data_IF_725918858032
#
_entry.id   IF_725918858032
#
_cell.length_a   1.000
_cell.length_b   1.000
_cell.length_c   1.000
_cell.angle_alpha   90.00
_cell.angle_beta   90.00
_cell.angle_gamma   90.00
#
_symmetry.space_group_name_H-M   'P 1'
#
loop_
_entity.id
_entity.type
_entity.pdbx_description
1 polymer ?
#
# COMPACT_ATOMS: atom_id res chain seq x y z
N UNK A 1 -52.45 13.89 -0.73
CA UNK A 1 -52.00 13.07 0.13
C UNK A 1 -51.50 12.21 -1.03
N UNK A 2 -52.40 11.45 -2.08
CA UNK A 2 -52.14 10.95 -3.49
C UNK A 2 -50.95 11.33 -4.15
N UNK A 3 -51.03 12.26 -4.69
CA UNK A 3 -49.96 13.44 -5.45
C UNK A 3 -48.33 13.30 -4.34
N UNK A 4 -48.27 13.38 -2.95
CA UNK A 4 -47.21 13.20 -2.59
C UNK A 4 -46.60 12.04 -2.47
N UNK A 5 -47.83 10.57 -2.77
CA UNK A 5 -46.83 9.28 -2.60
C UNK A 5 -46.43 8.91 -4.19
N UNK A 6 -46.74 9.24 -4.82
CA UNK A 6 -46.63 9.37 -6.09
C UNK A 6 -45.46 9.84 -6.68
N UNK A 7 -45.06 11.28 -6.03
CA UNK A 7 -43.79 12.09 -6.36
C UNK A 7 -42.47 11.16 -5.43
N UNK A 8 -43.12 10.42 -4.20
CA UNK A 8 -41.75 9.65 -3.77
C UNK A 8 -41.64 8.34 -4.09
N UNK A 9 -42.55 7.80 -5.07
CA UNK A 9 -42.41 6.51 -5.53
C UNK A 9 -41.59 6.64 -6.74
N UNK A 10 -41.56 7.71 -7.68
CA UNK A 10 -40.88 9.00 -8.92
C UNK A 10 -39.29 9.07 -8.39
N UNK A 11 -39.27 9.47 -7.53
CA UNK A 11 -37.54 9.71 -6.35
C UNK A 11 -37.43 8.41 -6.03
N UNK A 12 -37.83 7.72 -6.04
CA UNK A 12 -37.20 6.00 -5.22
C UNK A 12 -36.99 5.24 -6.61
N UNK A 13 -37.74 5.14 -8.01
CA UNK A 13 -37.61 4.62 -8.67
C UNK A 13 -36.32 5.12 -9.96
N UNK A 14 -36.12 6.76 -9.63
CA UNK A 14 -35.17 7.35 -10.43
C UNK A 14 -33.94 7.25 -9.10
N UNK A 15 -33.79 6.99 -8.30
CA UNK A 15 -32.48 6.96 -7.33
C UNK A 15 -32.18 5.56 -7.71
N UNK A 16 -32.90 4.55 -7.90
CA UNK A 16 -32.73 3.06 -8.25
C UNK A 16 -31.93 3.13 -9.47
N UNK A 17 -32.46 3.47 -10.42
CA UNK A 17 -32.07 3.60 -11.77
C UNK A 17 -30.69 4.15 -11.99
N UNK A 18 -30.32 5.27 -11.46
CA UNK A 18 -29.05 6.17 -11.07
C UNK A 18 -28.24 4.75 -10.45
N UNK A 19 -28.39 4.04 -9.93
CA UNK A 19 -27.91 3.39 -8.90
C UNK A 19 -27.18 1.91 -9.77
N UNK A 20 -28.30 1.79 -10.37
CA UNK A 20 -28.09 0.61 -11.46
C UNK A 20 -27.23 1.20 -12.50
N UNK A 21 -27.20 2.27 -13.27
CA UNK A 21 -26.56 3.25 -14.34
C UNK A 21 -25.05 3.47 -13.81
N UNK A 22 -24.68 3.62 -12.55
CA UNK A 22 -23.69 3.94 -11.59
C UNK A 22 -22.64 2.58 -11.88
N UNK A 23 -23.45 1.67 -11.64
CA UNK A 23 -22.86 0.15 -10.88
C UNK A 23 -22.56 -0.54 -12.79
N UNK A 24 -23.42 0.32 -13.43
CA UNK A 24 -23.35 -0.49 -15.17
C UNK A 24 -21.77 0.31 -15.41
N UNK A 25 -22.25 1.33 -15.39
CA UNK A 25 -20.44 2.20 -15.80
C UNK A 25 -19.45 2.01 -14.84
N UNK A 26 -19.45 1.60 -13.61
CA UNK A 26 -18.03 0.92 -12.86
C UNK A 26 -18.14 -0.53 -13.47
N UNK A 27 -18.66 -1.31 -13.64
CA UNK A 27 -18.87 -2.75 -14.18
C UNK A 27 -17.91 -3.03 -15.78
N UNK A 28 -18.26 -1.25 -16.18
CA UNK A 28 -17.54 -1.80 -18.10
C UNK A 28 -16.53 -0.86 -17.69
N UNK A 29 -16.22 -0.18 -16.60
CA UNK A 29 -14.81 0.98 -16.55
C UNK A 29 -13.88 -0.81 -16.13
N UNK A 30 -14.15 -1.37 -15.33
CA UNK A 30 -13.56 -2.21 -14.60
C UNK A 30 -12.82 -3.56 -15.69
N UNK A 31 -14.14 -3.49 -16.87
CA UNK A 31 -13.79 -4.23 -17.89
C UNK A 31 -12.95 -4.04 -19.02
N UNK A 32 -12.94 -2.57 -19.09
CA UNK A 32 -12.03 -1.62 -20.06
C UNK A 32 -10.78 -1.37 -19.46
N UNK A 33 -10.50 -1.35 -17.57
CA UNK A 33 -9.43 -0.53 -17.46
C UNK A 33 -8.13 -1.52 -17.54
N UNK A 34 -7.22 -1.74 -18.72
CA UNK A 34 -6.45 -2.12 -19.50
C UNK A 34 -5.10 -1.28 -19.02
N UNK A 35 -3.94 -1.04 -17.84
CA UNK A 35 -3.52 -0.69 -16.88
C UNK A 35 -2.86 -2.13 -16.34
N UNK A 36 -1.18 -1.53 -16.58
CA UNK A 36 -0.01 -2.56 -15.77
C UNK A 36 -1.11 -2.48 -14.61
N UNK A 37 -0.98 -4.42 -14.15
CA UNK A 37 -1.62 -4.57 -12.78
C UNK A 37 -0.66 -5.42 -12.64
N UNK A 38 -0.57 -5.01 -10.51
CA UNK A 38 0.20 -5.38 -9.90
C UNK A 38 1.12 -6.74 -10.21
N UNK A 39 0.16 -7.42 -10.44
CA UNK A 39 0.56 -8.92 -11.50
C UNK A 39 1.87 -9.49 -12.28
N UNK A 40 1.46 -8.06 -12.79
CA UNK A 40 2.50 -7.53 -14.14
C UNK A 40 4.33 -7.25 -13.37
N UNK A 41 4.20 -6.84 -12.11
CA UNK A 41 5.21 -6.81 -11.78
C UNK A 41 6.30 -8.09 -11.92
N UNK A 42 7.60 -7.90 -11.93
CA UNK A 42 8.73 -8.55 -11.95
C UNK A 42 9.94 -8.33 -11.15
N UNK A 43 10.56 -9.04 -10.58
CA UNK A 43 11.79 -9.26 -9.64
C UNK A 43 11.41 -9.51 -8.15
N UNK A 44 12.38 -9.29 -7.45
CA UNK A 44 12.55 -9.20 -5.96
C UNK A 44 11.83 -8.19 -5.13
N UNK A 45 10.50 -8.15 -4.57
CA UNK A 45 10.21 -6.62 -3.90
C UNK A 45 10.12 -7.05 -2.37
N UNK A 46 10.21 -5.52 -2.26
CA UNK A 46 10.26 -5.79 -0.77
C UNK A 46 9.24 -4.47 -0.13
N UNK A 47 8.63 -5.29 0.53
CA UNK A 47 7.24 -4.57 1.75
C UNK A 47 7.48 -4.43 2.63
N UNK A 48 7.31 -3.00 3.08
CA UNK A 48 8.28 -2.56 3.78
C UNK A 48 7.07 -2.16 4.88
N UNK A 49 7.03 -2.79 6.51
CA UNK A 49 5.88 -2.24 7.40
C UNK A 49 5.87 -1.88 8.87
N UNK A 50 5.70 -1.48 9.02
CA UNK A 50 6.14 -0.50 10.96
C UNK A 50 5.57 -1.94 11.94
N UNK A 51 4.26 -2.52 11.54
CA UNK A 51 3.65 -3.61 13.03
C UNK A 51 3.33 -5.21 12.21
N UNK A 52 3.66 -5.78 13.57
CA UNK A 52 2.81 -7.10 12.83
C UNK A 52 1.47 -6.59 13.03
N UNK A 53 0.46 -6.99 11.61
CA UNK A 53 -0.61 -6.77 11.56
C UNK A 53 -0.87 -5.66 9.95
N UNK A 54 -0.18 -4.63 9.54
CA UNK A 54 0.13 -4.09 8.91
C UNK A 54 -0.06 -4.88 7.27
N UNK A 55 0.72 -5.88 7.02
CA UNK A 55 1.12 -6.50 5.96
C UNK A 55 -0.81 -7.58 5.87
N UNK A 56 -1.25 -7.84 6.32
CA UNK A 56 -2.57 -7.93 6.20
C UNK A 56 -4.00 -7.32 6.32
N UNK A 57 -3.62 -6.25 7.62
CA UNK A 57 -4.28 -5.21 7.31
C UNK A 57 -5.00 -4.29 6.44
N UNK A 58 -3.89 -4.05 5.89
CA UNK A 58 -3.51 -3.12 4.82
C UNK A 58 -2.75 -3.32 3.38
N UNK A 59 -2.34 -4.40 3.29
CA UNK A 59 -1.48 -4.68 2.11
C UNK A 59 -1.38 -6.07 1.36
N UNK A 60 -2.73 -6.54 2.39
CA UNK A 60 -3.38 -7.87 1.82
C UNK A 60 -3.71 -8.19 0.44
N UNK A 61 -4.59 -7.52 -0.47
CA UNK A 61 -4.82 -7.18 -1.63
C UNK A 61 -3.69 -6.77 -2.87
N UNK A 62 -2.32 -6.03 -2.21
CA UNK A 62 -1.38 -6.09 -2.52
C UNK A 62 -0.45 -7.80 -2.60
N UNK A 63 -0.09 -8.04 -1.78
CA UNK A 63 0.50 -9.25 -1.58
C UNK A 63 -0.43 -10.40 -2.00
N UNK A 64 -1.29 -10.56 -2.15
CA UNK A 64 -2.06 -11.60 -2.81
C UNK A 64 -2.26 -11.45 -4.51
N UNK A 65 -1.90 -9.94 -4.80
CA UNK A 65 -2.11 -9.87 -5.88
C UNK A 65 -0.69 -10.02 -6.78
N UNK A 66 -0.02 -10.01 -6.10
CA UNK A 66 2.13 -10.21 -6.39
C UNK A 66 1.96 -11.76 -6.18
N UNK A 67 1.51 -12.47 -5.51
CA UNK A 67 1.73 -13.77 -4.93
C UNK A 67 1.06 -14.99 -5.98
N UNK A 68 0.33 -13.81 -6.97
CA UNK A 68 -0.25 -14.74 -7.93
C UNK A 68 0.57 -14.54 -8.89
N UNK A 69 1.65 -13.78 -9.22
CA UNK A 69 2.50 -13.65 -10.39
C UNK A 69 3.94 -14.94 -10.31
N UNK A 70 3.62 -15.52 -11.04
CA UNK A 70 5.23 -16.65 -10.78
C UNK A 70 6.58 -15.77 -11.56
N UNK A 71 6.45 -14.30 -11.89
CA UNK A 71 7.81 -13.35 -11.82
C UNK A 71 8.07 -12.62 -10.43
N UNK A 72 7.22 -12.85 -9.54
CA UNK A 72 7.86 -11.70 -8.42
C UNK A 72 7.58 -12.67 -7.28
N UNK A 73 8.73 -12.30 -6.78
CA UNK A 73 9.27 -12.94 -5.53
C UNK A 73 8.83 -11.81 -3.99
N UNK A 74 8.43 -11.96 -2.52
CA UNK A 74 7.76 -11.13 -1.92
C UNK A 74 8.85 -11.21 -0.91
N UNK A 75 9.68 -10.20 -0.15
CA UNK A 75 10.04 -10.11 0.86
C UNK A 75 9.25 -8.92 1.85
N UNK A 76 9.36 -9.32 3.22
CA UNK A 76 8.49 -8.67 4.07
C UNK A 76 9.79 -7.99 5.15
N UNK A 77 9.92 -6.52 4.95
CA UNK A 77 10.52 -5.68 6.48
C UNK A 77 9.84 -5.35 7.44
N UNK A 78 9.26 -5.75 8.68
CA UNK A 78 8.70 -5.33 9.68
C UNK A 78 9.65 -4.53 10.72
N UNK A 79 9.78 -3.35 10.95
CA UNK A 79 10.36 -2.75 11.07
C UNK A 79 10.28 -2.82 12.76
N UNK A 80 9.51 -3.71 13.81
CA UNK A 80 9.01 -3.45 15.13
C UNK A 80 8.34 -4.95 15.42
N UNK A 81 8.70 -5.41 16.77
CA UNK A 81 8.33 -6.51 16.84
C UNK A 81 6.63 -6.05 17.48
N UNK A 82 6.25 -4.76 17.55
CA UNK A 82 4.86 -4.38 18.13
C UNK A 82 4.64 -4.98 19.07
N UNK A 83 5.63 -4.62 20.16
CA UNK A 83 5.96 -4.89 21.82
C UNK A 83 5.05 -3.53 22.37
N UNK A 84 4.50 -3.08 22.02
CA UNK A 84 3.60 -1.90 22.62
C UNK A 84 2.88 -2.37 24.49
N UNK A 85 2.19 -3.40 23.75
CA UNK A 85 1.18 -4.02 24.90
C UNK A 85 1.90 -5.22 25.61
N UNK A 86 3.54 -5.06 25.62
CA UNK A 86 4.24 -6.33 25.63
C UNK A 86 4.13 -7.69 25.15
N UNK A 87 3.58 -7.57 24.01
CA UNK A 87 2.58 -8.97 23.33
C UNK A 87 4.16 -9.01 22.29
N UNK A 88 4.86 -8.58 22.10
CA UNK A 88 6.00 -8.81 21.13
C UNK A 88 6.46 -10.01 20.26
N UNK A 89 6.21 -10.89 21.75
CA UNK A 89 6.43 -12.71 21.08
C UNK A 89 5.37 -13.28 20.33
N UNK A 90 4.27 -12.87 20.88
CA UNK A 90 3.13 -13.47 20.32
C UNK A 90 2.93 -12.64 19.15
N UNK A 91 2.87 -11.61 18.87
CA UNK A 91 2.25 -10.64 17.64
C UNK A 91 3.60 -11.06 16.34
N UNK A 92 4.96 -11.30 16.69
CA UNK A 92 5.90 -11.89 15.92
C UNK A 92 5.74 -13.42 14.96
N UNK A 93 5.00 -14.26 16.02
CA UNK A 93 4.51 -15.38 15.76
C UNK A 93 3.15 -15.60 14.60
N UNK A 94 2.59 -14.61 14.99
CA UNK A 94 0.88 -14.36 14.31
C UNK A 94 1.90 -13.43 13.23
N UNK A 95 2.80 -12.74 12.91
CA UNK A 95 2.82 -12.53 11.69
C UNK A 95 3.59 -12.90 10.87
N UNK A 96 4.34 -14.11 11.24
CA UNK A 96 5.10 -15.45 10.44
C UNK A 96 4.03 -15.99 9.93
N UNK A 97 2.75 -16.34 10.71
CA UNK A 97 2.00 -17.01 10.30
C UNK A 97 1.15 -16.51 9.44
N UNK A 98 0.50 -15.08 9.49
CA UNK A 98 -0.24 -14.39 8.53
C UNK A 98 1.13 -13.88 7.01
N UNK A 99 1.75 -13.84 7.40
CA UNK A 99 2.57 -13.78 5.79
C UNK A 99 2.69 -15.59 5.01
N UNK A 100 3.10 -16.13 5.59
CA UNK A 100 3.13 -17.65 5.07
C UNK A 100 1.77 -18.03 4.53
N UNK A 101 0.39 -17.78 5.23
CA UNK A 101 -1.08 -17.61 4.56
C UNK A 101 -1.40 -16.49 3.20
N UNK A 102 -0.41 -15.32 3.44
CA UNK A 102 -0.55 -14.53 2.09
C UNK A 102 0.61 -14.98 1.03
N UNK A 103 1.22 -16.48 1.53
CA UNK A 103 2.41 -16.51 0.67
C UNK A 103 3.70 -16.10 0.41
N UNK A 104 4.20 -15.48 1.50
CA UNK A 104 5.39 -14.71 1.75
C UNK A 104 6.16 -15.69 2.71
N UNK A 105 7.28 -16.88 1.72
CA UNK A 105 8.28 -17.83 2.97
C UNK A 105 8.52 -16.96 4.32
N UNK A 106 8.39 -17.90 5.05
CA UNK A 106 8.98 -17.31 6.44
C UNK A 106 10.39 -17.07 6.27
N UNK A 107 11.20 -17.62 5.55
CA UNK A 107 12.85 -17.38 5.30
C UNK A 107 12.51 -15.74 4.48
N UNK A 108 11.93 -14.89 4.10
CA UNK A 108 11.67 -14.17 3.61
C UNK A 108 10.79 -12.61 4.07
N UNK A 109 11.12 -13.19 5.52
CA UNK A 109 10.05 -12.34 6.83
C UNK A 109 11.33 -11.71 7.47
N UNK A 110 11.78 -10.65 7.45
CA UNK A 110 13.12 -9.97 8.89
C UNK A 110 11.72 -9.33 9.57
N UNK A 111 11.96 -9.67 10.43
CA UNK A 111 11.11 -8.68 12.08
C UNK A 111 12.32 -8.49 12.54
N UNK A 112 12.31 -6.80 12.50
CA UNK A 112 13.14 -5.99 13.87
C UNK A 112 13.28 -5.91 15.02
N UNK A 113 14.10 -6.09 15.56
CA UNK A 113 13.73 -5.28 17.44
C UNK A 113 15.00 -4.87 18.00
N UNK A 114 14.96 -3.32 17.32
CA UNK A 114 15.62 -2.51 17.96
C UNK A 114 14.74 -1.72 18.82
N UNK A 115 15.82 -0.94 20.37
CA UNK A 115 15.02 -0.18 20.91
C UNK A 115 14.76 1.52 19.92
N UNK A 116 15.66 1.64 19.54
CA UNK A 116 15.50 2.87 18.59
C UNK A 116 14.29 2.50 17.33
N UNK A 117 13.32 1.68 17.15
CA UNK A 117 12.33 1.40 16.46
C UNK A 117 10.73 0.47 17.20
N UNK A 118 10.95 1.05 18.82
CA UNK A 118 10.02 0.54 19.69
C UNK A 118 8.61 0.92 19.40
N UNK A 119 7.65 -0.15 19.60
CA UNK A 119 6.26 0.41 19.22
C UNK A 119 5.78 1.45 20.37
N UNK A 120 4.83 2.50 19.81
CA UNK A 120 4.25 3.57 20.57
C UNK A 120 3.91 4.74 19.75
N UNK A 121 2.87 5.19 20.76
CA UNK A 121 2.22 6.44 19.82
C UNK A 121 2.69 7.90 20.05
N UNK A 122 3.77 7.64 21.20
CA UNK A 122 4.69 8.83 20.88
C UNK A 122 6.10 8.39 20.83
N UNK A 123 6.55 7.10 20.13
CA UNK A 123 7.93 6.85 20.03
C UNK A 123 8.45 7.86 18.30
N UNK A 124 9.94 8.39 18.22
CA UNK A 124 9.72 9.41 17.29
C UNK A 124 11.13 8.35 16.54
N UNK A 125 10.91 7.30 15.30
CA UNK A 125 11.70 6.56 14.60
C UNK A 125 12.80 7.53 13.91
N UNK A 126 14.08 7.29 14.29
CA UNK A 126 15.34 7.64 13.70
C UNK A 126 15.11 7.09 12.08
N UNK A 127 14.88 8.34 11.04
CA UNK A 127 14.96 7.98 9.86
C UNK A 127 15.93 7.56 9.37
N UNK A 128 17.44 7.62 9.55
CA UNK A 128 18.70 7.14 9.20
C UNK A 128 18.73 5.66 9.93
N UNK A 129 17.89 5.08 11.37
CA UNK A 129 18.29 3.73 11.09
C UNK A 129 17.13 2.93 10.27
N UNK A 130 16.48 3.34 10.33
CA UNK A 130 15.02 2.59 8.90
C UNK A 130 15.49 2.22 7.91
N UNK A 131 16.57 3.49 7.41
CA UNK A 131 17.35 3.58 6.34
C UNK A 131 18.15 2.21 6.17
N UNK A 132 19.23 2.27 6.99
CA UNK A 132 20.17 1.35 7.48
C UNK A 132 19.25 -0.74 7.42
N UNK A 133 18.63 -0.46 8.37
CA UNK A 133 17.84 -1.68 7.90
C UNK A 133 17.09 -1.81 6.36
N UNK A 134 16.59 -0.41 5.43
CA UNK A 134 16.00 -0.79 4.36
C UNK A 134 17.45 -1.21 3.69
N UNK A 135 18.49 -0.69 3.57
CA UNK A 135 19.86 -1.47 3.11
C UNK A 135 20.41 -2.18 2.89
N UNK A 136 19.98 -3.21 4.38
CA UNK A 136 20.68 -4.00 4.31
C UNK A 136 19.85 -5.11 3.61
N UNK A 137 18.54 -4.85 3.89
CA UNK A 137 17.55 -6.28 3.26
C UNK A 137 17.49 -5.49 1.37
N UNK A 138 17.59 -4.79 1.40
CA UNK A 138 17.92 -4.42 -0.22
C UNK A 138 19.36 -4.99 -0.86
N UNK A 139 20.13 -5.28 -0.43
CA UNK A 139 21.11 -5.72 -0.39
C UNK A 139 21.43 -7.36 -0.28
N UNK A 140 20.89 -7.34 1.04
CA UNK A 140 20.74 -9.31 1.15
C UNK A 140 19.84 -9.81 0.66
N UNK A 141 18.67 -9.63 -0.22
CA UNK A 141 17.48 -9.99 -0.80
C UNK A 141 17.90 -9.60 -2.07
N UNK A 142 18.64 -9.15 -2.64
CA UNK A 142 18.77 -8.61 -4.16
C UNK A 142 17.45 -7.66 -4.67
N UNK A 143 17.29 -7.17 -3.31
CA UNK A 143 15.91 -6.44 -3.86
C UNK A 143 16.04 -5.26 -5.33
N UNK A 144 14.61 -5.49 -5.90
CA UNK A 144 14.61 -4.30 -7.24
C UNK A 144 13.60 -3.48 -7.13
N UNK A 145 12.69 -3.07 -6.11
CA UNK A 145 11.69 -2.66 -6.49
C UNK A 145 11.30 -2.86 -4.72
N UNK A 146 10.54 -1.60 -4.21
CA UNK A 146 10.37 -1.28 -2.30
C UNK A 146 8.67 -0.88 -2.87
N UNK A 147 7.83 -1.66 -1.55
CA UNK A 147 6.68 -0.98 -1.58
C UNK A 147 6.30 -0.73 -0.15
N UNK A 148 5.60 0.60 0.58
CA UNK A 148 5.78 0.93 1.53
C UNK A 148 4.20 1.95 1.51
N UNK A 149 4.28 2.64 2.88
CA UNK A 149 3.39 3.61 3.11
C UNK A 149 3.67 4.99 2.34
N UNK A 150 2.17 5.62 2.15
CA UNK A 150 2.45 7.24 1.67
C UNK A 150 2.93 7.70 2.71
N UNK A 151 2.90 9.69 2.83
CA UNK A 151 2.88 10.33 3.51
C UNK A 151 1.93 10.69 4.53
N UNK A 152 1.04 9.93 4.35
CA UNK A 152 -0.33 10.12 5.31
C UNK A 152 -0.37 8.87 6.54
N UNK A 153 0.76 8.03 6.42
CA UNK A 153 0.42 7.09 6.77
C UNK A 153 -0.80 6.14 7.49
N UNK A 154 -1.40 6.23 6.00
CA UNK A 154 -2.92 5.31 6.12
C UNK A 154 -3.99 5.99 7.41
N UNK A 155 -3.47 6.28 8.96
CA UNK A 155 -4.46 6.90 9.55
C UNK A 155 -3.20 8.27 9.95
N UNK A 156 -2.48 8.57 10.01
CA UNK A 156 -2.00 9.17 10.76
C UNK A 156 -0.80 8.59 11.58
N UNK A 157 -0.48 7.14 11.57
CA UNK A 157 0.20 6.77 12.74
C UNK A 157 1.82 7.07 12.43
N UNK A 158 2.62 7.65 13.13
CA UNK A 158 3.57 8.00 13.30
C UNK A 158 4.72 7.04 12.55
N UNK A 159 4.77 5.70 12.70
CA UNK A 159 5.87 5.27 12.17
C UNK A 159 5.88 4.51 10.85
N UNK A 160 4.39 4.82 10.59
CA UNK A 160 3.95 4.78 9.12
C UNK A 160 4.90 5.75 8.37
N UNK A 161 4.32 6.80 8.65
CA UNK A 161 5.02 8.40 8.19
C UNK A 161 6.54 8.58 8.20
N UNK A 162 7.37 7.72 9.37
CA UNK A 162 8.89 7.83 9.53
C UNK A 162 9.20 6.72 8.43
N UNK A 163 8.31 5.94 8.21
CA UNK A 163 9.01 5.17 6.89
C UNK A 163 8.70 5.74 5.82
N UNK A 164 7.63 6.61 5.61
CA UNK A 164 7.71 6.81 4.28
C UNK A 164 9.01 8.16 4.03
N UNK A 165 8.79 9.14 5.23
CA UNK A 165 10.11 10.11 5.62
C UNK A 165 11.46 9.67 4.84
N UNK A 166 11.71 8.34 5.43
CA UNK A 166 13.09 7.62 5.48
C UNK A 166 13.01 6.97 3.76
N UNK A 167 12.29 6.29 3.23
CA UNK A 167 12.13 6.05 2.17
C UNK A 167 12.51 7.32 1.09
N UNK A 168 11.80 8.22 1.05
CA UNK A 168 11.60 9.56 0.27
C UNK A 168 12.77 10.08 0.19
N UNK A 169 13.60 10.27 1.45
CA UNK A 169 15.04 10.44 2.00
C UNK A 169 16.28 9.70 0.58
N UNK A 170 15.94 8.61 1.13
CA UNK A 170 16.97 8.11 0.62
C UNK A 170 16.37 7.54 -1.39
N UNK A 171 15.16 8.15 -1.47
CA UNK A 171 15.12 8.52 -2.91
C UNK A 171 15.86 9.85 -3.48
N UNK A 172 15.66 11.09 -2.77
CA UNK A 172 16.10 12.52 -3.17
C UNK A 172 17.51 12.39 -2.77
N UNK A 173 18.11 11.34 -2.00
CA UNK A 173 19.73 11.29 -2.06
C UNK A 173 20.17 10.08 -2.70
N UNK A 174 19.51 9.50 -3.68
CA UNK A 174 20.04 8.75 -4.71
C UNK A 174 20.61 7.39 -4.15
N UNK A 175 20.21 7.43 -2.67
CA UNK A 175 20.53 6.09 -1.91
C UNK A 175 19.75 4.97 -2.53
N UNK A 176 18.65 5.01 -2.73
CA UNK A 176 17.91 3.52 -3.10
C UNK A 176 17.98 3.39 -5.15
N UNK A 177 18.63 4.23 -5.51
CA UNK A 177 18.63 4.31 -7.02
C UNK A 177 20.15 3.49 -7.23
N UNK A 178 21.11 3.88 -6.32
CA UNK A 178 22.57 3.59 -6.29
C UNK A 178 22.93 1.76 -5.82
N UNK A 179 21.91 1.65 -5.00
CA UNK A 179 21.75 0.17 -4.30
C UNK A 179 20.49 -0.48 -5.22
N UNK A 180 20.20 -0.02 -7.13
CA UNK A 180 19.61 -0.88 -8.24
C UNK A 180 18.44 -0.83 -7.31
N UNK A 181 17.48 -0.26 -6.99
CA UNK A 181 15.95 0.11 -6.91
C UNK A 181 15.53 0.32 -8.16
N UNK A 182 14.97 0.15 -8.64
CA UNK A 182 14.14 0.50 -9.98
C UNK A 182 12.98 1.30 -9.47
N UNK A 183 12.35 1.17 -8.63
CA UNK A 183 10.87 1.66 -8.20
C UNK A 183 10.60 1.79 -6.77
N UNK A 184 9.93 2.81 -6.44
CA UNK A 184 9.35 2.40 -5.52
C UNK A 184 7.72 2.81 -5.12
N UNK A 185 6.92 2.48 -4.71
CA UNK A 185 5.80 2.12 -4.72
C UNK A 185 5.52 2.78 -3.65
N UNK A 186 4.18 3.79 -3.25
CA UNK A 186 3.72 4.17 -1.98
C UNK A 186 2.48 3.37 -1.54
N UNK A 187 1.56 3.15 -0.77
CA UNK A 187 0.51 2.82 -0.18
C UNK A 187 -0.57 4.21 -0.20
N UNK A 188 -0.88 4.54 -0.99
CA UNK A 188 -1.99 5.96 -1.18
C UNK A 188 -3.21 5.73 0.32
N UNK A 189 -2.94 6.89 1.04
CA UNK A 189 -4.59 6.74 2.06
C UNK A 189 -5.89 7.04 1.82
N UNK A 190 -6.68 6.71 2.39
CA UNK A 190 -7.97 7.21 1.80
C UNK A 190 -8.11 7.98 2.73
N UNK A 191 -9.33 9.07 2.67
CA UNK A 191 -9.62 9.82 3.97
C UNK A 191 -10.99 9.25 4.70
N UNK A 192 -11.25 9.34 6.11
CA UNK A 192 -11.68 8.74 6.74
C UNK A 192 -12.91 8.48 6.43
N UNK A 193 -13.76 9.46 5.83
CA UNK A 193 -15.18 9.53 5.05
C UNK A 193 -15.29 8.22 4.23
N UNK A 194 -14.41 7.97 3.47
CA UNK A 194 -14.14 6.74 2.54
C UNK A 194 -14.36 5.24 3.01
N UNK A 195 -13.69 5.41 4.73
CA UNK A 195 -13.33 4.26 5.12
C UNK A 195 -14.51 3.71 6.06
N UNK A 196 -16.17 4.51 5.32
CA UNK A 196 -16.94 4.31 6.18
C UNK A 196 -18.48 4.45 5.43
N UNK A 197 -18.06 4.92 4.48
CA UNK A 197 -19.21 4.98 3.13
C UNK A 197 -19.91 3.30 2.47
N UNK A 198 -18.95 2.12 3.28
CA UNK A 198 -19.03 0.96 3.03
C UNK A 198 -19.17 0.58 1.39
N UNK A 199 -20.02 -0.23 0.67
CA UNK A 199 -20.06 -0.36 -0.81
C UNK A 199 -20.18 0.63 -1.57
N UNK A 200 -20.45 2.11 -0.71
CA UNK A 200 -20.56 3.36 -1.92
C UNK A 200 -19.48 3.30 -2.31
N UNK A 201 -18.06 3.15 -1.58
CA UNK A 201 -16.65 3.61 -1.77
C UNK A 201 -16.61 2.55 -2.54
N UNK A 202 -17.08 1.44 -2.92
CA UNK A 202 -16.69 0.35 -4.15
C UNK A 202 -17.22 0.94 -5.49
N UNK A 203 -17.95 1.58 -5.04
CA UNK A 203 -18.42 2.68 -6.26
C UNK A 203 -18.06 3.78 -6.52
N UNK A 204 -17.49 4.27 -5.60
CA UNK A 204 -16.43 5.77 -5.69
C UNK A 204 -15.72 5.49 -6.32
N UNK A 205 -14.63 4.41 -6.45
CA UNK A 205 -13.59 3.58 -6.55
C UNK A 205 -13.22 3.00 -8.12
N UNK A 206 -14.69 2.74 -8.04
CA UNK A 206 -14.96 2.41 -9.92
C UNK A 206 -15.32 2.94 -10.65
N UNK A 207 -15.88 4.20 -10.57
CA UNK A 207 -15.73 5.52 -11.35
C UNK A 207 -14.66 6.36 -11.19
N UNK A 208 -14.08 6.91 -10.26
CA UNK A 208 -12.98 8.02 -10.05
C UNK A 208 -11.62 7.35 -10.02
N UNK A 209 -11.38 5.98 -10.03
CA UNK A 209 -10.20 5.64 -9.74
C UNK A 209 -9.16 5.12 -11.19
N UNK A 210 -8.31 6.50 -11.55
CA UNK A 210 -7.68 6.23 -12.56
C UNK A 210 -6.97 4.95 -12.85
N UNK A 211 -6.84 4.02 -14.12
CA UNK A 211 -5.87 2.76 -14.26
C UNK A 211 -4.95 3.38 -14.30
N UNK A 212 -3.68 2.73 -13.56
CA UNK A 212 -2.15 3.37 -14.25
C UNK A 212 -2.14 3.04 -15.26
N UNK A 213 -1.65 3.37 -16.15
CA UNK A 213 -1.34 3.09 -17.61
C UNK A 213 0.50 3.26 -17.59
N UNK A 214 1.10 2.47 -17.48
CA UNK A 214 2.48 2.52 -17.80
C UNK A 214 3.22 2.42 -19.04
N UNK A 215 3.54 3.78 -19.45
CA UNK A 215 3.62 4.18 -20.54
C UNK A 215 5.42 3.94 -20.13
N UNK A 216 6.37 3.20 -21.38
CA UNK A 216 7.49 3.14 -21.48
C UNK A 216 8.11 4.36 -22.07
N UNK A 217 8.72 5.28 -21.33
CA UNK A 217 9.10 6.54 -21.58
C UNK A 217 8.87 7.64 -20.61
N UNK A 218 9.71 8.21 -19.88
CA UNK A 218 10.21 9.61 -20.05
C UNK A 218 9.22 10.78 -19.96
N UNK A 219 8.57 10.89 -18.63
CA UNK A 219 7.88 12.11 -17.80
C UNK A 219 6.68 11.92 -17.28
N UNK A 220 6.14 12.22 -16.17
CA UNK A 220 5.20 12.92 -15.43
C UNK A 220 4.68 11.85 -13.93
N UNK A 221 4.16 12.46 -12.96
CA UNK A 221 3.16 13.03 -12.12
C UNK A 221 2.29 13.37 -12.83
N UNK A 222 0.95 12.61 -12.81
CA UNK A 222 0.21 12.60 -11.25
C UNK A 222 -0.99 11.42 -11.18
N UNK A 223 -1.02 10.94 -10.01
CA UNK A 223 -2.47 10.74 -9.18
C UNK A 223 -2.68 8.78 -9.89
N UNK A 224 -2.31 7.52 -9.08
CA UNK A 224 -3.12 6.56 -8.77
C UNK A 224 -2.61 6.06 -7.52
N UNK A 225 -2.59 5.33 -6.49
CA UNK A 225 -2.56 5.10 -5.35
C UNK A 225 -1.32 4.40 -5.21
N UNK A 226 0.27 5.06 -5.93
CA UNK A 226 1.58 4.65 -5.61
C UNK A 226 2.01 5.72 -6.09
N UNK A 227 3.06 6.82 -5.37
CA UNK A 227 3.80 7.88 -5.98
C UNK A 227 5.28 7.42 -5.50
N UNK A 228 6.21 7.26 -6.99
CA UNK A 228 7.62 7.40 -7.44
C UNK A 228 8.32 8.56 -7.08
N UNK A 229 9.16 8.71 -5.63
CA UNK A 229 10.13 10.21 -5.98
C UNK A 229 10.87 9.76 -7.15
N UNK A 230 11.45 10.66 -8.14
CA UNK A 230 12.41 11.06 -8.96
C UNK A 230 13.04 12.50 -9.16
N UNK A 231 14.44 12.49 -9.23
CA UNK A 231 15.14 13.23 -9.47
C UNK A 231 15.10 14.38 -10.23
N UNK A 232 15.85 15.82 -10.27
CA UNK A 232 15.39 16.58 -11.21
C UNK A 232 17.31 15.98 -11.91
N UNK A 233 16.84 15.61 -13.22
CA UNK A 233 18.17 15.59 -14.49
C UNK A 233 18.51 17.40 -14.95
N UNK A 234 19.26 17.53 -15.03
CA UNK A 234 19.74 18.71 -15.44
C UNK A 234 19.66 18.66 -17.42
#
# INVERSE_FOLDING_TARGET
MLLARSNMYLLVLFVLLLLLLVVALSWLRVKTAAGTTLKDLTGRILLITAHPDDECMFFAPTVLSLGSSVRAELFLLCLSEGNYYGEGRVRKKELLHSSAILGISGTNVEIVNDEELADGPREEWSESVIENYIISAVHNCTISRIITFDDHGVSGHPNHIAIHRAVRRMCESEKLAAAGIQEVLLLQSTSLLRKYISFIDAAWTSLFHRSVSMHHGREFCPLALWYSVRHPLG
#
